data_IF_389293982484
#
_entry.id   IF_389293982484
#
_cell.length_a   1.000
_cell.length_b   1.000
_cell.length_c   1.000
_cell.angle_alpha   90.00
_cell.angle_beta   90.00
_cell.angle_gamma   90.00
#
_symmetry.space_group_name_H-M   'P 1'
#
loop_
_entity.id
_entity.type
_entity.pdbx_description
1 polymer ?
#
# COMPACT_ATOMS: atom_id res chain seq x y z
N UNK A 1 -17.77 -18.76 -8.53
CA UNK A 1 -17.06 -18.78 -7.34
C UNK A 1 -17.30 -17.38 -6.89
N UNK A 2 -17.09 -17.34 -5.51
CA UNK A 2 -17.10 -15.67 -5.04
C UNK A 2 -15.82 -15.39 -4.11
N UNK A 3 -15.56 -14.35 -4.03
CA UNK A 3 -14.02 -13.99 -3.41
C UNK A 3 -14.32 -13.01 -2.18
N UNK A 4 -14.05 -12.95 -1.05
CA UNK A 4 -13.84 -12.09 0.06
C UNK A 4 -12.87 -10.78 -0.39
N UNK A 5 -13.05 -10.19 0.14
CA UNK A 5 -11.39 -8.45 -0.38
C UNK A 5 -11.75 -8.77 1.25
N UNK A 6 -10.30 -8.06 1.42
CA UNK A 6 -10.26 -7.42 2.45
C UNK A 6 -8.72 -6.52 1.82
N UNK A 7 -8.52 -5.04 2.82
CA UNK A 7 -8.11 -4.25 2.31
C UNK A 7 -7.44 -3.62 3.56
N UNK A 8 -5.78 -3.49 3.12
CA UNK A 8 -4.82 -2.84 4.19
C UNK A 8 -4.27 -1.68 3.62
N UNK A 9 -4.42 -0.22 4.26
CA UNK A 9 -3.57 0.74 3.65
C UNK A 9 -2.72 1.13 5.01
N UNK A 10 -1.44 1.63 4.18
CA UNK A 10 -0.57 2.53 5.03
C UNK A 10 0.52 3.45 4.57
N UNK A 11 0.17 4.81 5.49
CA UNK A 11 0.77 5.69 4.85
C UNK A 11 2.18 5.66 5.86
N UNK A 12 3.14 5.61 4.47
CA UNK A 12 4.10 6.28 5.01
C UNK A 12 5.15 7.90 4.87
N UNK A 13 5.33 8.63 5.34
CA UNK A 13 5.53 9.92 5.25
C UNK A 13 7.09 10.36 6.18
N UNK A 14 7.86 9.88 5.34
CA UNK A 14 9.96 10.10 5.34
C UNK A 14 9.64 11.93 5.92
N UNK A 15 10.01 12.33 7.07
CA UNK A 15 10.32 13.79 7.33
C UNK A 15 11.76 13.42 6.55
N UNK A 16 11.97 14.95 5.35
CA UNK A 16 13.15 15.37 4.91
C UNK A 16 13.99 15.50 5.80
N UNK A 17 15.58 14.11 5.62
CA UNK A 17 16.51 14.34 6.20
C UNK A 17 17.29 15.44 5.69
N UNK A 18 17.02 16.79 6.17
CA UNK A 18 18.02 17.65 6.39
C UNK A 18 19.27 18.15 5.44
N UNK A 19 18.54 18.43 3.96
CA UNK A 19 19.12 19.22 3.23
C UNK A 19 18.27 19.71 2.12
N UNK A 20 18.72 21.21 2.72
CA UNK A 20 17.99 22.77 1.62
C UNK A 20 16.72 23.40 2.03
N UNK A 21 16.88 23.93 2.66
CA UNK A 21 15.11 24.34 3.10
C UNK A 21 14.68 25.09 2.23
N UNK A 22 15.26 25.04 0.91
CA UNK A 22 14.36 25.49 -0.32
C UNK A 22 13.55 24.79 -1.44
N UNK A 23 13.29 23.71 -0.74
CA UNK A 23 13.06 22.27 -1.58
C UNK A 23 12.26 20.83 -0.29
N UNK A 24 11.39 21.62 0.18
CA UNK A 24 10.35 20.63 0.97
C UNK A 24 10.06 19.40 0.30
N UNK A 25 10.53 18.10 -0.16
CA UNK A 25 10.32 17.41 -1.04
C UNK A 25 9.61 16.60 -0.04
N UNK A 26 8.39 16.73 0.16
CA UNK A 26 7.82 15.47 1.30
C UNK A 26 7.33 14.29 0.33
N UNK A 27 8.18 13.63 1.06
CA UNK A 27 8.05 11.69 -0.16
C UNK A 27 7.61 11.60 0.46
N UNK A 28 5.40 11.20 0.06
CA UNK A 28 4.51 10.15 0.31
C UNK A 28 4.26 9.13 -0.01
N UNK A 29 5.04 8.09 0.35
CA UNK A 29 4.54 6.65 0.05
C UNK A 29 3.25 5.98 0.64
N UNK A 30 2.63 5.85 -0.15
CA UNK A 30 1.21 4.83 -0.02
C UNK A 30 1.25 3.56 -0.28
N UNK A 31 0.83 2.08 0.87
CA UNK A 31 1.08 1.09 0.48
C UNK A 31 -0.11 0.57 1.04
N UNK A 32 -0.85 -0.03 -0.27
CA UNK A 32 -1.89 -0.86 -0.24
C UNK A 32 -2.04 -2.52 -0.82
N UNK A 33 -2.36 -3.00 0.28
CA UNK A 33 -2.27 -4.84 -0.04
C UNK A 33 -4.20 -4.95 0.11
N UNK A 34 -3.97 -5.87 -0.52
CA UNK A 34 -5.56 -6.15 -0.89
C UNK A 34 -5.51 -7.94 -1.00
N UNK A 35 -6.21 -8.35 -0.32
CA UNK A 35 -6.18 -9.96 0.05
C UNK A 35 -7.38 -10.20 -0.61
N UNK A 36 -7.62 -11.43 -1.36
CA UNK A 36 -8.61 -11.79 -1.67
C UNK A 36 -8.81 -13.52 -1.74
N UNK A 37 -9.75 -13.96 -0.87
CA UNK A 37 -9.91 -15.06 -0.28
C UNK A 37 -11.06 -16.07 -0.96
N UNK A 38 -10.62 -17.16 -1.67
CA UNK A 38 -12.15 -18.01 -2.04
C UNK A 38 -12.47 -18.26 -1.25
N UNK A 39 -14.58 -17.56 -1.23
CA UNK A 39 -15.33 -17.95 -0.29
C UNK A 39 -15.55 -19.70 0.02
N UNK A 40 -15.37 -20.32 -0.69
CA UNK A 40 -15.33 -21.76 -0.86
C UNK A 40 -14.31 -22.91 -0.02
N UNK A 41 -13.12 -21.56 0.21
CA UNK A 41 -12.25 -22.43 0.84
C UNK A 41 -11.71 -23.81 0.30
N UNK A 42 -11.79 -23.51 -1.26
CA UNK A 42 -11.13 -24.62 -1.81
C UNK A 42 -10.10 -23.78 -3.51
N UNK A 43 -9.37 -22.52 -2.76
CA UNK A 43 -8.34 -22.16 -3.08
C UNK A 43 -7.27 -21.41 -2.66
N UNK A 44 -6.38 -21.35 -2.80
CA UNK A 44 -5.28 -20.10 -2.51
C UNK A 44 -5.29 -18.77 -2.61
N UNK A 45 -5.49 -18.06 -1.64
CA UNK A 45 -6.27 -16.63 -1.63
C UNK A 45 -4.46 -15.83 -2.34
N UNK A 46 -5.35 -14.83 -3.25
CA UNK A 46 -4.25 -13.82 -4.10
C UNK A 46 -4.08 -12.41 -2.77
N UNK A 47 -2.84 -12.12 -3.24
CA UNK A 47 -1.93 -11.28 -2.05
C UNK A 47 -1.77 -10.18 -3.61
N UNK A 48 -2.82 -9.13 -3.80
CA UNK A 48 -1.96 -8.00 -4.59
C UNK A 48 -1.31 -6.68 -3.81
N UNK A 49 -0.15 -6.18 -4.18
CA UNK A 49 0.93 -5.42 -3.07
C UNK A 49 0.56 -4.08 -4.36
N UNK A 50 0.40 -3.23 -4.07
CA UNK A 50 0.53 -1.92 -4.81
C UNK A 50 1.28 -0.44 -3.81
N UNK A 51 1.90 -0.36 -4.61
CA UNK A 51 3.10 1.19 -3.84
C UNK A 51 2.48 2.39 -4.82
N UNK A 52 1.97 3.40 -4.32
CA UNK A 52 1.94 4.71 -5.03
C UNK A 52 3.06 5.90 -3.98
N UNK A 53 3.74 6.23 -4.63
CA UNK A 53 4.53 7.55 -4.38
C UNK A 53 4.37 8.40 -4.68
N UNK A 54 4.07 9.60 -4.08
CA UNK A 54 4.50 11.16 -4.46
C UNK A 54 6.08 11.61 -4.64
N UNK A 55 6.32 12.10 -5.79
CA UNK A 55 7.51 13.01 -5.33
C UNK A 55 7.68 14.46 -6.22
#
# INVERSE_FOLDING_TARGET
MHHRFARRRECVSEPARHQNPAAEVIKIAQFWQIYATPTDGLGDGALITAMLSVF
#
